data_IF_439123414351
#
_entry.id   IF_439123414351
#
_cell.length_a   1.000
_cell.length_b   1.000
_cell.length_c   1.000
_cell.angle_alpha   90.00
_cell.angle_beta   90.00
_cell.angle_gamma   90.00
#
_symmetry.space_group_name_H-M   'P 1'
#
loop_
_entity.id
_entity.type
_entity.pdbx_description
1 polymer ?
#
# COMPACT_ATOMS: atom_id res chain seq x y z
N UNK A 1 20.87 12.07 2.69
CA UNK A 1 20.42 10.45 3.09
C UNK A 1 19.23 10.58 2.81
N UNK A 2 18.49 10.06 4.11
CA UNK A 2 17.26 9.03 3.62
C UNK A 2 16.30 10.57 3.75
N UNK A 3 16.10 11.65 4.11
CA UNK A 3 15.63 13.30 3.83
C UNK A 3 15.51 13.72 2.76
N UNK A 4 16.37 13.73 1.90
CA UNK A 4 16.94 14.00 0.64
C UNK A 4 16.17 12.69 -0.57
N UNK A 5 16.20 11.71 -0.15
CA UNK A 5 15.59 10.54 -0.75
C UNK A 5 13.81 10.98 -0.74
N UNK A 6 13.20 11.64 0.35
CA UNK A 6 12.38 11.61 0.71
C UNK A 6 11.49 13.08 -0.32
N UNK A 7 12.53 13.72 0.32
CA UNK A 7 12.80 15.10 -0.98
C UNK A 7 12.32 14.28 -2.60
N UNK A 8 13.14 13.55 -2.99
CA UNK A 8 13.12 13.39 -4.05
C UNK A 8 11.63 12.48 -5.00
N UNK A 9 10.98 11.74 -3.70
CA UNK A 9 9.68 11.13 -3.96
C UNK A 9 8.87 12.36 -3.47
N UNK A 10 8.87 13.19 -2.81
CA UNK A 10 7.23 14.52 -3.05
C UNK A 10 7.91 14.97 -4.55
N UNK A 11 9.13 15.46 -5.16
CA UNK A 11 8.77 15.97 -6.24
C UNK A 11 8.65 15.10 -7.16
N UNK A 12 8.84 13.71 -7.20
CA UNK A 12 8.34 12.75 -8.18
C UNK A 12 6.78 12.92 -8.38
N UNK A 13 6.14 12.65 -7.42
CA UNK A 13 5.09 12.36 -6.31
C UNK A 13 4.29 13.47 -6.86
N UNK A 14 4.49 14.46 -7.20
CA UNK A 14 3.30 15.64 -7.25
C UNK A 14 2.43 15.94 -8.32
N UNK A 15 1.54 15.99 -7.90
CA UNK A 15 0.28 15.86 -9.21
C UNK A 15 -0.25 14.44 -9.32
N UNK A 16 0.60 13.53 -8.46
CA UNK A 16 -0.05 11.96 -8.48
C UNK A 16 -1.93 12.63 -8.21
N UNK A 17 -2.38 11.84 -9.19
CA UNK A 17 -4.06 11.39 -8.63
C UNK A 17 -4.43 10.21 -8.82
N UNK A 18 -3.67 9.12 -9.66
CA UNK A 18 -4.22 7.78 -9.00
C UNK A 18 -3.18 6.81 -9.42
N UNK A 19 -2.85 5.78 -9.01
CA UNK A 19 -2.18 4.55 -9.21
C UNK A 19 -2.53 3.21 -9.38
N UNK A 20 -2.48 2.55 -10.19
CA UNK A 20 -2.43 1.07 -10.99
C UNK A 20 -1.61 0.30 -10.21
N UNK A 21 -1.96 -1.00 -9.59
CA UNK A 21 -1.96 -2.30 -9.38
C UNK A 21 -2.08 -3.07 -9.87
N UNK A 22 -1.12 -3.58 -11.14
CA UNK A 22 -1.80 -4.83 -11.54
C UNK A 22 -0.74 -6.00 -10.89
N UNK A 23 -1.69 -7.50 -10.92
CA UNK A 23 -1.31 -8.57 -9.85
C UNK A 23 -1.43 -8.79 -8.66
N UNK A 24 -3.01 -7.89 -8.45
CA UNK A 24 -3.03 -7.82 -6.86
C UNK A 24 -2.83 -9.22 -5.98
N UNK A 25 -3.22 -10.13 -6.86
CA UNK A 25 -2.89 -11.48 -5.78
C UNK A 25 -1.63 -11.81 -5.49
N UNK A 26 -0.68 -11.46 -6.00
CA UNK A 26 0.86 -11.61 -5.40
C UNK A 26 0.63 -10.88 -4.61
N UNK A 27 0.63 -9.79 -4.11
CA UNK A 27 0.60 -8.75 -3.37
C UNK A 27 0.10 -8.91 -1.49
N UNK A 28 1.13 -8.67 -1.00
CA UNK A 28 0.77 -9.53 0.77
C UNK A 28 0.13 -8.15 1.41
N UNK A 29 -1.09 -8.34 2.34
CA UNK A 29 -1.67 -7.49 3.00
C UNK A 29 -0.08 -6.23 3.63
N UNK A 30 0.46 -6.84 3.78
CA UNK A 30 1.96 -5.89 4.50
C UNK A 30 2.71 -4.73 3.65
N UNK A 31 2.69 -5.74 2.62
CA UNK A 31 2.95 -4.52 1.23
C UNK A 31 2.22 -3.85 1.03
N UNK A 32 1.17 -3.72 1.08
CA UNK A 32 0.18 -3.46 0.41
C UNK A 32 -0.15 -2.08 1.31
N UNK A 33 -0.44 -2.21 2.69
CA UNK A 33 -0.51 -1.36 4.51
C UNK A 33 0.88 -0.52 3.81
N UNK A 34 2.12 -0.93 3.70
CA UNK A 34 3.29 -0.43 3.55
C UNK A 34 3.55 0.98 2.59
N UNK A 35 2.83 0.60 1.60
CA UNK A 35 2.45 1.21 0.01
C UNK A 35 1.76 2.40 0.53
N UNK A 36 0.42 2.39 1.41
CA UNK A 36 -0.07 3.09 2.55
C UNK A 36 0.46 4.18 2.95
N UNK A 37 1.54 3.87 4.36
CA UNK A 37 2.13 3.96 4.84
C UNK A 37 3.21 5.12 3.65
N UNK A 38 3.75 4.63 2.79
CA UNK A 38 4.83 5.63 2.40
C UNK A 38 4.37 6.36 1.33
N UNK A 39 3.05 6.28 0.50
CA UNK A 39 1.82 7.47 -0.19
C UNK A 39 2.24 8.53 1.16
N UNK A 40 1.69 8.41 2.56
CA UNK A 40 1.17 9.71 3.45
C UNK A 40 2.55 10.03 3.90
N UNK A 41 3.59 9.33 4.04
CA UNK A 41 5.09 9.37 4.30
C UNK A 41 5.23 11.16 3.40
N UNK A 42 4.98 10.61 1.60
CA UNK A 42 5.33 11.22 0.56
C UNK A 42 4.68 12.70 0.20
N UNK A 43 3.42 12.32 0.75
CA UNK A 43 2.01 13.28 0.33
C UNK A 43 2.23 14.03 1.59
N UNK A 44 2.45 14.06 3.12
CA UNK A 44 2.24 14.29 4.11
C UNK A 44 0.78 14.83 4.46
N UNK A 45 -0.14 13.58 4.09
CA UNK A 45 -1.28 13.78 3.99
C UNK A 45 -1.72 12.45 4.86
N UNK A 46 -2.65 12.84 6.25
CA UNK A 46 -2.78 10.90 6.69
C UNK A 46 -4.61 10.94 7.01
N UNK A 47 -5.40 11.93 6.37
CA UNK A 47 -6.95 11.77 6.89
C UNK A 47 -7.58 10.60 6.10
N UNK A 48 -7.25 10.09 5.39
CA UNK A 48 -7.66 8.78 4.40
C UNK A 48 -6.80 7.98 4.14
N UNK A 49 -7.15 6.48 3.84
CA UNK A 49 -6.16 5.54 3.21
C UNK A 49 -6.15 6.39 2.14
N UNK A 50 -4.45 6.05 1.77
CA UNK A 50 -3.73 6.60 0.37
C UNK A 50 -3.98 7.85 0.28
N UNK A 51 -4.18 8.43 1.32
CA UNK A 51 -4.21 9.86 0.53
C UNK A 51 -5.02 10.86 -0.66
N UNK A 52 -6.59 9.66 -0.32
CA UNK A 52 -6.95 10.31 -1.32
C UNK A 52 -6.81 10.47 -2.78
N UNK A 53 -5.90 9.31 -3.20
CA UNK A 53 -5.38 8.79 -4.14
C UNK A 53 -6.30 8.03 -4.87
N UNK A 54 -6.59 7.88 -6.41
CA UNK A 54 -7.58 6.68 -6.73
C UNK A 54 -6.50 5.51 -6.99
N UNK A 55 -7.03 4.47 -6.05
CA UNK A 55 -6.11 3.53 -6.16
C UNK A 55 -7.12 2.44 -7.37
N UNK A 56 -6.38 1.84 -8.57
CA UNK A 56 -7.16 0.73 -9.54
C UNK A 56 -6.49 -0.51 -8.94
N UNK A 57 -6.93 -1.61 -8.73
CA UNK A 57 -6.34 -3.04 -8.57
C UNK A 57 -6.60 -3.68 -9.85
N UNK A 58 -5.84 -4.29 -10.52
CA UNK A 58 -5.96 -5.41 -11.37
C UNK A 58 -5.46 -6.90 -10.92
N UNK A 59 -5.78 -7.66 -11.66
CA UNK A 59 -5.15 -9.46 -11.18
C UNK A 59 -6.71 -9.83 -11.20
N UNK A 60 -6.06 -10.92 -10.53
CA UNK A 60 -7.27 -12.09 -10.02
C UNK A 60 -6.85 -12.87 -9.01
N UNK A 61 -7.89 -13.01 -7.84
CA UNK A 61 -7.22 -13.45 -6.47
C UNK A 61 -7.19 -14.76 -6.23
N UNK A 62 -7.76 -15.70 -7.43
CA UNK A 62 -7.82 -16.82 -7.21
C UNK A 62 -6.47 -17.56 -8.06
N UNK A 63 -5.54 -16.99 -8.71
CA UNK A 63 -4.14 -17.38 -9.41
C UNK A 63 -3.34 -17.31 -8.57
N UNK A 64 -1.96 -17.44 -8.13
CA UNK A 64 -1.00 -17.27 -7.18
C UNK A 64 -0.86 -16.50 -6.23
N UNK A 65 -1.08 -16.84 -5.03
CA UNK A 65 -1.24 -15.96 -3.98
C UNK A 65 0.04 -15.68 -3.11
N UNK A 66 0.20 -14.22 -2.98
CA UNK A 66 1.98 -13.57 -2.45
C UNK A 66 2.59 -14.90 -1.83
N UNK A 67 3.65 -15.31 -2.05
CA UNK A 67 5.15 -16.10 -1.51
C UNK A 67 5.27 -15.22 -0.32
N UNK A 68 4.98 -16.59 0.82
CA UNK A 68 4.54 -16.16 2.63
C UNK A 68 4.36 -14.93 2.85
N UNK A 69 3.29 -14.71 2.29
CA UNK A 69 2.90 -13.59 3.21
C UNK A 69 1.04 -13.50 3.27
N UNK A 70 0.61 -12.64 3.94
CA UNK A 70 -1.01 -13.15 4.20
C UNK A 70 -1.81 -12.05 2.32
N UNK A 71 -2.47 -12.65 2.26
CA UNK A 71 -2.86 -12.35 0.86
C UNK A 71 -3.81 -11.00 1.27
N UNK A 72 -4.14 -10.24 0.55
CA UNK A 72 -4.79 -8.38 0.35
C UNK A 72 -5.98 -8.95 0.94
N UNK A 73 -6.62 -10.02 0.83
CA UNK A 73 -7.94 -10.28 1.37
C UNK A 73 -8.28 -11.39 2.64
N UNK A 74 -7.20 -11.25 3.33
CA UNK A 74 -6.88 -11.79 5.07
C UNK A 74 -6.56 -11.38 6.25
N UNK A 75 -6.85 -11.36 7.05
CA UNK A 75 -5.59 -10.86 8.05
C UNK A 75 -4.27 -10.99 8.09
N UNK A 76 -3.68 -9.92 8.13
CA UNK A 76 -2.40 -10.24 8.61
C UNK A 76 -1.78 -10.86 9.50
N UNK A 77 -0.76 -11.68 9.86
CA UNK A 77 -0.34 -12.96 10.40
C UNK A 77 -0.23 -11.87 11.77
N UNK A 78 0.43 -11.20 11.78
CA UNK A 78 0.90 -10.27 13.13
C UNK A 78 -0.32 -8.86 13.95
N UNK A 79 -0.97 -9.20 13.78
CA UNK A 79 -2.16 -8.70 14.48
C UNK A 79 -1.82 -8.69 16.11
N UNK A 80 -0.86 -7.99 16.29
CA UNK A 80 -0.44 -7.92 18.06
C UNK A 80 -1.69 -6.95 18.19
N UNK A 81 -2.66 -6.40 17.99
CA UNK A 81 -4.14 -5.92 17.91
C UNK A 81 -5.04 -7.10 18.05
N UNK A 82 -5.57 -7.71 19.35
CA UNK A 82 -6.77 -8.86 19.18
C UNK A 82 -8.15 -8.36 18.50
N UNK A 83 -8.61 -9.52 18.08
CA UNK A 83 -10.01 -9.06 17.41
C UNK A 83 -11.04 -7.89 17.86
N UNK A 84 -10.91 -6.84 16.83
CA UNK A 84 -11.53 -5.79 16.92
C UNK A 84 -13.20 -6.43 16.76
N UNK A 85 -13.54 -6.84 17.48
CA UNK A 85 -15.87 -6.89 17.60
C UNK A 85 -16.06 -5.86 17.44
#
# INVERSE_FOLDING_TARGET
>A
MAREVLQNYRSTFFGLKCIIIDEVSMIGCDVLHKINLRLQEITGVHDQPFDNLNIIFCGDLHQLPSVNASPVYKEPRNSICGPML
#
